data_IF_725437534044
#
_entry.id   IF_725437534044
#
_cell.length_a   1.000
_cell.length_b   1.000
_cell.length_c   1.000
_cell.angle_alpha   90.00
_cell.angle_beta   90.00
_cell.angle_gamma   90.00
#
_symmetry.space_group_name_H-M   'P 1'
#
loop_
_entity.id
_entity.type
_entity.pdbx_description
1 polymer ?
#
# COMPACT_ATOMS: atom_id res chain seq x y z
N UNK A 1 13.40 -11.24 24.45
CA UNK A 1 12.96 -11.07 24.03
C UNK A 1 12.96 -11.25 23.36
N UNK A 2 13.44 -10.76 23.98
CA UNK A 2 12.89 -10.61 23.17
C UNK A 2 12.81 -10.35 22.28
N UNK A 3 13.06 -10.05 22.50
CA UNK A 3 13.03 -9.89 21.87
C UNK A 3 12.71 -9.15 21.66
N UNK A 4 13.51 -10.33 22.33
CA UNK A 4 12.87 -9.75 21.90
C UNK A 4 12.79 -10.18 21.06
N UNK A 5 12.99 -9.59 21.63
CA UNK A 5 12.82 -9.10 20.74
C UNK A 5 12.64 -8.23 20.02
N UNK A 6 13.05 -9.02 20.25
CA UNK A 6 12.93 -8.17 20.34
C UNK A 6 12.56 -7.87 19.14
N UNK A 7 13.51 -8.86 19.74
CA UNK A 7 12.81 -8.35 18.79
C UNK A 7 11.96 -7.63 18.36
N UNK A 8 12.50 -8.41 18.62
CA UNK A 8 11.60 -7.58 18.42
C UNK A 8 11.85 -7.48 18.21
N UNK A 9 11.59 -7.60 18.36
CA UNK A 9 11.52 -6.97 18.34
C UNK A 9 11.44 -6.43 17.48
N UNK A 10 11.95 -7.07 18.59
CA UNK A 10 11.69 -6.40 18.36
C UNK A 10 11.56 -6.56 16.97
N UNK A 11 11.78 -6.62 16.95
CA UNK A 11 10.70 -6.66 16.17
C UNK A 11 10.69 -5.82 15.81
N UNK A 12 11.40 -6.11 16.39
CA UNK A 12 10.79 -5.65 15.64
C UNK A 12 10.64 -5.35 14.94
N UNK A 13 10.62 -5.18 15.48
CA UNK A 13 9.97 -4.76 14.84
C UNK A 13 10.10 -5.11 13.85
N UNK A 14 10.59 -5.28 14.36
CA UNK A 14 10.21 -5.05 13.60
C UNK A 14 9.74 -5.70 12.84
N UNK A 15 9.35 -5.90 12.88
CA UNK A 15 9.35 -6.64 12.98
C UNK A 15 8.08 -5.96 12.02
N UNK A 16 8.22 -6.24 13.03
CA UNK A 16 7.40 -6.14 13.03
C UNK A 16 7.25 -6.59 12.37
N UNK A 17 7.04 -6.50 12.25
CA UNK A 17 6.76 -6.64 11.37
C UNK A 17 6.05 -7.13 11.02
N UNK A 18 6.13 -7.06 11.55
CA UNK A 18 5.11 -7.76 10.72
C UNK A 18 4.77 -7.72 10.30
N UNK A 19 4.17 -7.73 11.26
CA UNK A 19 3.87 -7.99 11.00
C UNK A 19 3.31 -7.66 10.74
N UNK A 20 2.94 -7.17 11.33
CA UNK A 20 2.43 -6.74 10.29
C UNK A 20 3.21 -6.29 9.79
N UNK A 21 3.92 -6.17 9.67
CA UNK A 21 5.08 -5.67 8.87
C UNK A 21 4.59 -5.88 7.26
N UNK A 22 5.04 -6.19 6.77
CA UNK A 22 5.26 -6.00 5.15
C UNK A 22 4.32 -5.34 4.24
N UNK A 23 4.28 -3.91 5.08
CA UNK A 23 3.34 -3.25 3.91
C UNK A 23 4.89 -2.49 3.25
N UNK A 24 4.92 -2.15 1.83
CA UNK A 24 5.78 -1.12 1.07
C UNK A 24 6.25 0.36 1.68
N UNK A 25 7.16 0.94 1.84
CA UNK A 25 7.14 2.39 2.38
C UNK A 25 6.83 3.16 1.72
N UNK A 26 6.63 2.83 0.43
CA UNK A 26 5.53 3.36 -0.60
C UNK A 26 3.85 3.59 0.00
N UNK A 27 3.40 2.11 0.02
CA UNK A 27 2.56 2.55 0.54
C UNK A 27 2.06 3.14 2.23
N UNK A 28 3.16 3.05 2.49
CA UNK A 28 3.11 3.86 4.00
C UNK A 28 2.84 5.13 3.88
N UNK A 29 3.71 5.98 2.60
CA UNK A 29 3.72 6.87 2.50
C UNK A 29 2.81 7.74 1.83
N UNK A 30 1.85 6.99 0.92
CA UNK A 30 0.99 6.99 0.23
C UNK A 30 -0.34 7.16 1.04
N UNK A 31 -0.67 6.48 2.43
CA UNK A 31 -1.38 7.01 3.14
C UNK A 31 -0.77 8.09 4.28
N UNK A 32 0.36 8.62 4.33
CA UNK A 32 0.12 9.84 4.95
C UNK A 32 0.26 10.77 4.33
N UNK A 33 0.62 10.34 2.48
CA UNK A 33 -0.29 11.25 1.77
C UNK A 33 -1.38 12.17 1.66
N UNK A 34 -2.63 10.87 2.03
CA UNK A 34 -3.88 10.98 2.54
C UNK A 34 -3.98 11.51 3.68
N UNK A 35 -3.61 11.56 4.79
CA UNK A 35 -3.17 12.65 5.63
C UNK A 35 -2.98 13.30 5.50
N UNK A 36 -2.48 14.33 4.68
CA UNK A 36 -1.85 15.70 4.18
C UNK A 36 -1.14 15.70 5.06
N UNK A 37 -0.05 14.81 5.28
CA UNK A 37 1.71 15.12 5.75
C UNK A 37 2.54 15.45 4.62
N UNK A 38 2.17 15.26 3.50
CA UNK A 38 3.17 16.12 2.33
C UNK A 38 2.57 17.34 1.77
N UNK A 39 1.39 17.95 2.24
CA UNK A 39 0.89 18.70 1.50
C UNK A 39 0.33 18.24 -0.14
N UNK A 40 0.35 19.04 -0.72
CA UNK A 40 -0.76 19.16 -1.85
C UNK A 40 0.24 19.69 -3.35
N UNK A 41 0.19 19.48 -4.25
CA UNK A 41 0.75 19.55 -6.27
C UNK A 41 2.51 19.72 -5.88
N UNK A 42 2.70 20.57 -6.28
CA UNK A 42 4.23 20.48 -6.33
C UNK A 42 5.01 20.72 -5.19
N UNK A 43 4.18 21.21 -4.17
CA UNK A 43 5.33 20.96 -2.68
C UNK A 43 4.49 19.54 -2.36
N UNK A 44 3.72 18.55 -2.65
CA UNK A 44 4.08 17.08 -2.53
C UNK A 44 4.77 16.41 -3.28
N UNK A 45 5.14 16.89 -4.08
CA UNK A 45 6.19 16.01 -5.17
C UNK A 45 7.82 16.66 -4.46
N UNK A 46 8.10 17.72 -4.51
CA UNK A 46 9.32 17.88 -2.98
C UNK A 46 9.15 16.88 -2.54
N UNK A 47 8.52 17.06 -1.28
CA UNK A 47 8.76 16.47 0.02
C UNK A 47 9.04 14.98 -0.27
N UNK A 48 7.76 14.43 -1.13
CA UNK A 48 8.50 12.81 -1.03
C UNK A 48 9.63 12.31 -2.17
N UNK A 49 10.44 13.70 -2.78
CA UNK A 49 11.17 13.13 -3.40
C UNK A 49 12.67 13.41 -2.63
N UNK A 50 12.66 14.36 -1.43
CA UNK A 50 13.13 15.15 -0.33
C UNK A 50 13.25 13.77 0.22
N UNK A 51 12.73 13.22 0.78
CA UNK A 51 11.95 11.23 1.42
C UNK A 51 12.81 10.48 0.71
N UNK A 52 13.26 10.75 -0.38
CA UNK A 52 13.67 9.06 -0.82
C UNK A 52 12.93 8.52 -1.89
N UNK A 53 11.67 9.11 -1.87
CA UNK A 53 10.73 7.99 -2.64
C UNK A 53 10.08 8.68 -4.49
N UNK A 54 9.72 7.64 -4.60
CA UNK A 54 9.61 7.73 -6.54
C UNK A 54 8.25 8.48 -6.08
N UNK A 55 8.18 9.63 -6.26
CA UNK A 55 6.45 10.21 -6.49
C UNK A 55 5.90 10.06 -7.45
N UNK A 56 6.15 9.54 -8.48
CA UNK A 56 4.91 8.77 -9.56
C UNK A 56 3.96 7.67 -8.73
N UNK A 57 5.24 6.48 -8.14
CA UNK A 57 5.19 5.88 -7.67
C UNK A 57 3.83 5.30 -6.45
N UNK A 58 4.83 6.72 -5.41
CA UNK A 58 3.57 6.48 -4.53
C UNK A 58 2.28 7.37 -4.62
N UNK A 59 1.94 8.36 -5.61
CA UNK A 59 0.87 9.35 -6.55
C UNK A 59 0.28 7.83 -6.91
N UNK A 60 0.80 7.12 -7.49
CA UNK A 60 -0.59 6.17 -8.38
C UNK A 60 -1.17 5.25 -6.99
N UNK A 61 -0.35 4.79 -5.94
CA UNK A 61 -0.97 4.65 -4.77
C UNK A 61 -2.24 5.11 -4.16
N UNK A 62 -1.67 6.63 -4.26
CA UNK A 62 -2.47 7.62 -3.54
C UNK A 62 -3.95 7.53 -4.22
N UNK A 63 -3.68 7.36 -5.46
CA UNK A 63 -5.11 7.72 -6.62
C UNK A 63 -5.72 6.35 -6.07
N UNK A 64 -5.48 5.12 -5.95
CA UNK A 64 -6.02 4.19 -5.84
C UNK A 64 -7.16 4.45 -4.45
N UNK A 65 -6.10 4.84 -3.43
CA UNK A 65 -6.53 5.09 -2.26
C UNK A 65 -7.76 5.73 -2.66
N UNK A 66 -7.61 7.18 -3.31
CA UNK A 66 -8.75 8.19 -3.02
C UNK A 66 -9.85 7.55 -3.81
N UNK A 67 -9.83 6.53 -4.72
CA UNK A 67 -10.93 6.08 -5.21
C UNK A 67 -11.56 5.05 -4.52
N UNK A 68 -11.16 4.50 -3.27
CA UNK A 68 -11.92 3.73 -2.43
C UNK A 68 -11.47 2.12 -2.25
N UNK A 69 -9.90 1.97 -3.33
CA UNK A 69 -10.07 1.23 -3.54
C UNK A 69 -8.96 0.09 -2.78
N UNK A 70 -8.83 0.96 -1.29
CA UNK A 70 -8.19 0.26 -0.26
C UNK A 70 -8.79 -0.96 0.45
N UNK A 71 -10.48 -0.43 0.63
CA UNK A 71 -10.95 -1.76 0.97
C UNK A 71 -11.23 -3.04 -0.20
N UNK A 72 -11.39 -2.60 -1.67
CA UNK A 72 -10.87 -3.62 -2.55
C UNK A 72 -9.95 -4.69 -2.35
N UNK A 73 -8.36 -4.04 -2.31
CA UNK A 73 -7.07 -4.65 -2.37
C UNK A 73 -7.33 -5.78 -1.25
N UNK A 74 -7.79 -5.16 0.19
CA UNK A 74 -7.97 -6.33 1.12
C UNK A 74 -8.84 -7.89 1.11
N UNK A 75 -9.75 -6.98 0.17
CA UNK A 75 -10.80 -8.23 -0.23
C UNK A 75 -10.04 -9.20 -1.16
N UNK A 76 -8.78 -8.39 -1.70
CA UNK A 76 -8.42 -9.87 -2.91
C UNK A 76 -7.25 -10.11 -2.09
N UNK A 77 -6.88 -9.85 -0.99
CA UNK A 77 -5.94 -10.56 0.18
C UNK A 77 -6.78 -11.23 0.19
N UNK A 78 -7.96 -11.32 0.59
CA UNK A 78 -8.66 -12.24 1.82
C UNK A 78 -9.04 -13.77 0.61
N UNK A 79 -8.88 -13.27 -0.49
CA UNK A 79 -9.38 -14.34 -1.61
C UNK A 79 -10.99 -14.20 -1.98
N UNK A 80 -11.46 -13.25 -2.08
CA UNK A 80 -12.92 -12.91 -2.65
C UNK A 80 -12.74 -12.97 -3.99
N UNK A 81 -11.96 -12.57 -4.72
CA UNK A 81 -11.71 -12.14 -6.21
C UNK A 81 -11.09 -13.39 -7.16
N UNK A 82 -10.61 -14.38 -6.12
CA UNK A 82 -9.80 -15.56 -6.56
C UNK A 82 -8.46 -15.07 -7.01
N UNK A 83 -8.12 -15.85 -8.47
CA UNK A 83 -6.92 -16.01 -8.88
C UNK A 83 -6.13 -15.38 -10.29
N UNK A 84 -5.46 -15.01 -10.54
CA UNK A 84 -4.96 -14.69 -12.03
C UNK A 84 -5.94 -14.27 -12.83
N UNK A 85 -6.00 -14.52 -13.97
CA UNK A 85 -7.15 -13.96 -14.66
C UNK A 85 -8.49 -14.14 -14.31
N UNK A 86 -8.75 -14.60 -13.41
CA UNK A 86 -9.98 -14.78 -12.67
C UNK A 86 -10.25 -13.81 -11.71
N UNK A 87 -9.55 -13.35 -11.42
CA UNK A 87 -9.33 -12.17 -10.43
C UNK A 87 -9.89 -11.35 -11.60
N UNK A 88 -8.70 -10.87 -12.45
CA UNK A 88 -8.50 -9.40 -13.45
C UNK A 88 -10.20 -9.68 -13.80
N UNK A 89 -10.88 -10.77 -14.24
CA UNK A 89 -12.28 -10.58 -15.12
C UNK A 89 -13.30 -10.27 -13.95
N UNK A 90 -13.29 -10.57 -12.50
CA UNK A 90 -13.86 -10.28 -11.47
C UNK A 90 -14.11 -8.95 -10.85
N UNK A 91 -13.06 -8.72 -10.95
CA UNK A 91 -12.91 -7.22 -10.83
C UNK A 91 -12.98 -5.92 -11.79
N UNK A 92 -12.89 -6.43 -13.05
CA UNK A 92 -13.41 -5.63 -14.01
C UNK A 92 -14.90 -5.61 -14.52
N UNK A 93 -15.54 -6.84 -14.20
CA UNK A 93 -16.74 -6.85 -13.62
C UNK A 93 -17.20 -6.07 -12.40
N UNK A 94 -16.57 -5.90 -11.36
CA UNK A 94 -16.96 -5.43 -10.66
C UNK A 94 -17.24 -3.91 -10.78
N UNK A 95 -16.38 -3.44 -11.83
CA UNK A 95 -16.10 -1.92 -12.21
C UNK A 95 -15.14 -1.14 -11.74
N UNK A 96 -13.92 -2.25 -11.35
CA UNK A 96 -13.04 -1.30 -10.41
C UNK A 96 -11.42 -1.93 -12.19
N UNK A 97 -10.55 -1.17 -11.84
CA UNK A 97 -9.61 -1.37 -12.27
C UNK A 97 -8.57 -2.50 -11.81
N UNK A 98 -8.55 -3.68 -12.59
CA UNK A 98 -7.80 -4.87 -11.75
C UNK A 98 -6.15 -4.60 -11.61
N UNK A 99 -5.63 -3.96 -12.61
CA UNK A 99 -4.26 -3.65 -12.75
C UNK A 99 -4.26 -2.34 -11.37
N UNK A 100 -4.66 -1.43 -10.94
CA UNK A 100 -4.60 -0.54 -9.75
C UNK A 100 -5.30 -1.09 -8.56
N UNK A 101 -5.93 -1.93 -8.49
CA UNK A 101 -6.18 -3.02 -7.76
C UNK A 101 -5.16 -3.99 -7.00
N UNK A 102 -4.76 -4.31 -7.78
CA UNK A 102 -3.33 -5.26 -7.52
C UNK A 102 -2.05 -4.40 -7.82
N UNK A 103 -1.84 -3.36 -8.07
CA UNK A 103 -0.74 -2.48 -7.45
C UNK A 103 -0.66 -2.20 -5.87
N UNK A 104 -1.86 -2.16 -5.44
CA UNK A 104 -2.50 -1.78 -3.99
C UNK A 104 -1.87 -2.89 -3.30
N UNK A 105 -2.33 -3.98 -4.01
CA UNK A 105 -2.17 -5.83 -2.98
C UNK A 105 -0.91 -5.83 -2.96
N UNK A 106 0.20 -5.66 -4.11
CA UNK A 106 1.66 -6.09 -4.02
C UNK A 106 1.79 -4.62 -2.87
N UNK A 107 1.60 -3.15 -3.15
CA UNK A 107 1.99 -2.72 -2.21
C UNK A 107 1.56 -3.13 -0.91
N UNK A 108 0.43 -3.57 -0.48
CA UNK A 108 0.45 -4.14 0.64
C UNK A 108 0.72 -5.08 1.27
N UNK A 109 1.45 -5.95 0.84
CA UNK A 109 1.65 -7.47 0.89
C UNK A 109 3.31 -7.45 0.81
N UNK A 110 3.94 -6.38 0.74
CA UNK A 110 5.35 -6.31 0.48
C UNK A 110 5.44 -6.02 2.15
#
# INVERSE_FOLDING_TARGET
>A
MSEVNKNLEGLGDEQLVTVAGGMSAEYLAALDVMDGKYGNGEDRRRRLTAAGFNYDAVQHLVNGLAKGYGPVAADVINGRYGNNQFRINALRAAGYDPYLVQDLVNAMLK
#
